data_IF_490111183027
#
_entry.id   IF_490111183027
#
_cell.length_a   1.000
_cell.length_b   1.000
_cell.length_c   1.000
_cell.angle_alpha   90.00
_cell.angle_beta   90.00
_cell.angle_gamma   90.00
#
_symmetry.space_group_name_H-M   'P 1'
#
loop_
_entity.id
_entity.type
_entity.pdbx_description
1 polymer ?
#
# COMPACT_ATOMS: atom_id res chain seq x y z
N UNK A 1 -12.39 48.45 -59.80
CA UNK A 1 -11.42 47.88 -59.05
C UNK A 1 -11.69 47.88 -57.29
N UNK A 2 -12.20 46.54 -56.63
CA UNK A 2 -12.41 46.99 -55.05
C UNK A 2 -11.57 46.40 -54.70
N UNK A 3 -11.40 46.88 -53.63
CA UNK A 3 -9.64 46.39 -52.63
C UNK A 3 -10.12 45.32 -52.05
N UNK A 4 -9.38 44.05 -51.64
CA UNK A 4 -9.88 42.59 -51.22
C UNK A 4 -8.93 42.45 -49.79
N UNK A 5 -10.24 43.24 -49.37
CA UNK A 5 -9.13 42.83 -47.65
C UNK A 5 -9.15 41.60 -47.17
N UNK A 6 -7.51 41.39 -46.71
CA UNK A 6 -7.43 40.29 -45.84
C UNK A 6 -8.22 39.94 -44.62
N UNK A 7 -9.19 38.78 -44.42
CA UNK A 7 -9.65 38.21 -43.14
C UNK A 7 -8.66 37.75 -42.84
N UNK A 8 -7.70 38.21 -41.93
CA UNK A 8 -7.00 37.89 -40.71
C UNK A 8 -8.00 36.87 -39.72
N UNK A 9 -7.98 35.46 -39.68
CA UNK A 9 -8.49 34.87 -38.92
C UNK A 9 -7.85 35.16 -37.45
N UNK A 10 -9.21 35.11 -36.10
CA UNK A 10 -8.96 35.43 -34.93
C UNK A 10 -7.49 34.44 -34.49
N UNK A 11 -6.61 34.66 -34.13
CA UNK A 11 -5.47 33.92 -33.20
C UNK A 11 -6.10 33.74 -32.23
N UNK A 12 -6.64 33.04 -31.68
CA UNK A 12 -6.85 32.32 -30.71
C UNK A 12 -5.87 32.29 -29.70
N UNK A 13 -5.47 32.71 -28.58
CA UNK A 13 -4.62 33.22 -27.60
C UNK A 13 -4.39 31.54 -26.17
N UNK A 14 -3.25 30.97 -26.41
CA UNK A 14 -3.88 29.75 -24.97
C UNK A 14 -3.57 30.51 -23.87
N UNK A 15 -4.76 30.46 -23.52
CA UNK A 15 -4.67 30.88 -21.25
C UNK A 15 -3.96 30.12 -20.55
N UNK A 16 -2.77 30.83 -20.15
CA UNK A 16 -1.66 30.28 -19.36
C UNK A 16 -2.25 29.78 -17.85
N UNK A 17 -2.47 28.29 -17.57
CA UNK A 17 -3.16 27.44 -16.59
C UNK A 17 -2.07 26.76 -16.31
N UNK A 18 -2.05 26.14 -15.10
CA UNK A 18 -1.02 25.02 -14.90
C UNK A 18 -1.41 24.37 -15.54
N UNK A 19 0.00 23.72 -16.01
CA UNK A 19 0.04 22.92 -17.07
C UNK A 19 0.16 21.28 -16.50
N UNK A 20 -0.73 20.10 -16.83
CA UNK A 20 -0.57 18.97 -16.20
C UNK A 20 1.00 18.56 -15.66
N UNK A 21 0.96 17.73 -14.69
CA UNK A 21 2.41 17.33 -13.91
C UNK A 21 2.48 16.09 -15.01
N UNK A 22 4.09 15.75 -15.56
CA UNK A 22 4.22 14.81 -16.48
C UNK A 22 3.87 13.43 -15.67
N UNK A 23 3.24 12.58 -16.44
CA UNK A 23 3.13 11.39 -16.46
C UNK A 23 4.02 10.29 -16.40
N UNK A 24 4.58 9.71 -14.85
CA UNK A 24 5.41 8.25 -15.32
C UNK A 24 4.86 7.04 -15.53
N UNK A 25 3.53 6.87 -15.93
CA UNK A 25 2.89 5.76 -16.26
C UNK A 25 2.47 5.06 -14.89
N UNK A 26 2.61 5.67 -14.22
CA UNK A 26 1.70 4.90 -12.65
C UNK A 26 0.37 4.83 -12.61
N UNK A 27 -0.21 3.45 -12.80
CA UNK A 27 -1.65 3.45 -13.36
C UNK A 27 -2.15 4.10 -12.27
N UNK A 28 -2.00 4.10 -10.89
CA UNK A 28 -2.97 4.52 -9.42
C UNK A 28 -2.76 6.80 -10.31
N UNK A 29 -2.46 6.99 -10.92
CA UNK A 29 -1.73 8.39 -11.37
C UNK A 29 -2.56 8.95 -11.90
N UNK A 30 -2.87 7.93 -12.96
CA UNK A 30 -3.62 8.07 -14.58
C UNK A 30 -4.78 8.74 -14.52
N UNK A 31 -6.07 8.56 -13.74
CA UNK A 31 -7.33 9.42 -13.61
C UNK A 31 -7.02 11.10 -13.34
N UNK A 32 -6.16 11.32 -12.51
CA UNK A 32 -5.70 12.47 -11.72
C UNK A 32 -5.10 13.05 -12.99
N UNK A 33 -4.14 12.50 -13.68
CA UNK A 33 -3.99 13.04 -15.13
C UNK A 33 -4.39 13.33 -16.08
N UNK A 34 -5.43 12.65 -16.26
CA UNK A 34 -6.42 12.69 -17.56
C UNK A 34 -7.16 13.23 -17.30
N UNK A 35 -7.86 14.03 -15.89
CA UNK A 35 -8.49 15.31 -15.46
C UNK A 35 -7.84 16.24 -15.57
N UNK A 36 -6.59 16.22 -15.23
CA UNK A 36 -5.75 17.55 -15.51
C UNK A 36 -6.20 17.95 -16.44
N UNK A 37 -5.54 17.18 -17.93
CA UNK A 37 -5.33 16.87 -19.33
C UNK A 37 -7.08 17.38 -19.94
N UNK A 38 -8.48 17.24 -19.31
CA UNK A 38 -9.29 17.12 -19.83
C UNK A 38 -9.61 18.42 -19.59
N UNK A 39 -9.53 19.07 -17.97
CA UNK A 39 -9.88 21.11 -17.69
C UNK A 39 -9.12 21.62 -18.60
N UNK A 40 -7.77 21.13 -18.68
CA UNK A 40 -7.01 22.24 -19.21
C UNK A 40 -7.36 22.41 -20.54
N UNK A 41 -7.38 21.47 -21.54
CA UNK A 41 -8.18 21.30 -22.92
C UNK A 41 -9.78 21.87 -22.82
N UNK A 42 -10.64 21.53 -21.92
CA UNK A 42 -12.00 22.09 -21.90
C UNK A 42 -11.93 23.65 -22.01
N UNK A 43 -10.76 24.56 -21.23
CA UNK A 43 -10.46 25.87 -21.34
C UNK A 43 -10.05 26.30 -22.57
N UNK A 44 -9.07 25.21 -23.03
CA UNK A 44 -8.36 26.30 -24.01
C UNK A 44 -9.16 25.57 -25.30
N UNK A 45 -10.73 25.30 -25.46
CA UNK A 45 -11.63 24.34 -26.32
C UNK A 45 -10.96 24.91 -27.96
N UNK A 46 -10.91 26.13 -27.81
CA UNK A 46 -10.53 26.77 -29.42
C UNK A 46 -9.28 26.37 -29.97
N UNK A 47 -8.29 26.01 -28.91
CA UNK A 47 -6.91 25.97 -29.34
C UNK A 47 -6.69 24.51 -30.17
N UNK A 48 -7.31 23.29 -28.70
CA UNK A 48 -7.38 22.30 -28.69
C UNK A 48 -8.87 21.61 -29.60
N UNK A 49 -9.57 22.31 -30.66
CA UNK A 49 -10.50 22.09 -31.65
C UNK A 49 -10.37 20.81 -31.91
N UNK A 50 -9.60 20.09 -32.77
CA UNK A 50 -8.54 18.65 -33.05
C UNK A 50 -8.44 17.66 -32.24
N UNK A 51 -9.08 16.25 -32.50
CA UNK A 51 -8.61 15.22 -31.22
C UNK A 51 -7.21 15.02 -32.04
N UNK A 52 -6.63 15.33 -32.81
CA UNK A 52 -4.70 15.23 -33.25
C UNK A 52 -4.25 15.78 -32.01
N UNK A 53 -4.40 17.22 -32.05
CA UNK A 53 -4.10 18.34 -30.87
C UNK A 53 -3.85 17.97 -29.59
N UNK A 54 -5.55 17.69 -29.14
CA UNK A 54 -5.42 16.60 -28.15
C UNK A 54 -4.51 16.01 -27.35
N UNK A 55 -4.54 14.41 -28.70
CA UNK A 55 -3.74 13.38 -28.69
C UNK A 55 -1.89 13.73 -28.32
N UNK A 56 -1.50 14.67 -29.22
CA UNK A 56 -0.15 15.75 -29.35
C UNK A 56 0.15 16.26 -27.76
N UNK A 57 -1.27 16.98 -27.39
CA UNK A 57 -0.74 17.44 -26.00
C UNK A 57 -0.70 16.80 -25.32
N UNK A 58 -1.45 15.44 -24.87
CA UNK A 58 -1.37 14.25 -23.95
C UNK A 58 -0.10 13.64 -23.44
N UNK A 59 0.20 13.36 -25.17
CA UNK A 59 1.92 12.19 -25.20
C UNK A 59 2.75 13.52 -24.74
N UNK A 60 2.64 14.86 -25.11
CA UNK A 60 3.89 15.50 -24.90
C UNK A 60 4.03 15.74 -23.34
N UNK A 61 3.31 15.21 -22.31
CA UNK A 61 3.35 15.11 -20.81
C UNK A 61 3.61 13.82 -20.27
N UNK A 62 3.94 13.03 -21.27
CA UNK A 62 3.99 11.47 -21.06
C UNK A 62 4.96 11.02 -20.92
N UNK A 63 5.90 10.75 -19.34
CA UNK A 63 7.16 10.11 -19.61
C UNK A 63 7.50 9.00 -19.43
N UNK A 64 8.60 8.22 -20.36
CA UNK A 64 9.21 7.00 -20.52
C UNK A 64 8.50 6.58 -19.25
N UNK A 65 7.66 5.23 -19.75
CA UNK A 65 7.31 4.28 -18.74
C UNK A 65 6.69 3.28 -19.45
N UNK A 66 5.97 1.71 -18.88
CA UNK A 66 5.01 0.86 -19.61
C UNK A 66 3.96 1.25 -19.95
N UNK A 67 3.23 2.08 -19.38
CA UNK A 67 1.77 2.31 -19.58
C UNK A 67 1.71 3.42 -20.70
N UNK A 68 3.36 3.99 -21.37
CA UNK A 68 3.08 5.01 -22.09
C UNK A 68 2.49 4.17 -23.58
N UNK A 69 3.39 3.26 -23.99
CA UNK A 69 2.95 2.49 -24.93
C UNK A 69 1.18 1.87 -24.94
N UNK A 70 0.88 1.52 -23.78
CA UNK A 70 -0.28 1.23 -23.63
C UNK A 70 -1.11 2.57 -23.72
N UNK A 71 -0.90 3.48 -23.24
CA UNK A 71 -1.63 5.16 -23.77
C UNK A 71 -2.06 5.38 -25.03
N UNK A 72 -0.87 5.31 -25.33
CA UNK A 72 -0.55 5.88 -26.84
C UNK A 72 -1.13 5.13 -27.91
N UNK A 73 -1.47 3.75 -27.56
CA UNK A 73 -2.48 2.94 -28.65
C UNK A 73 -3.72 2.79 -28.34
N UNK A 74 -4.30 3.28 -27.00
CA UNK A 74 -5.37 3.82 -26.79
C UNK A 74 -6.31 4.92 -27.43
N UNK A 75 -4.93 5.77 -27.30
CA UNK A 75 -5.46 7.40 -27.60
C UNK A 75 -5.21 7.71 -29.01
N UNK A 76 -4.49 6.44 -29.83
CA UNK A 76 -4.58 6.60 -31.38
C UNK A 76 -5.68 6.13 -32.14
N UNK A 77 -6.16 5.06 -31.00
CA UNK A 77 -7.39 4.23 -31.93
C UNK A 77 -9.21 5.00 -31.71
N UNK A 78 -9.27 5.64 -30.68
CA UNK A 78 -9.95 6.67 -30.66
C UNK A 78 -9.65 7.51 -29.16
N UNK A 79 -9.76 8.73 -29.34
CA UNK A 79 -9.79 9.59 -27.72
C UNK A 79 -11.16 9.91 -27.46
N UNK A 80 -11.93 9.65 -27.88
CA UNK A 80 -13.10 9.75 -26.50
C UNK A 80 -13.05 8.64 -25.69
N UNK A 81 -13.33 7.20 -26.22
CA UNK A 81 -13.25 5.98 -25.70
C UNK A 81 -11.66 5.90 -24.57
N UNK A 82 -10.48 6.52 -24.77
CA UNK A 82 -9.52 7.14 -23.78
C UNK A 82 -10.02 7.56 -22.44
N UNK A 83 -10.90 8.72 -23.01
CA UNK A 83 -11.06 9.93 -21.70
C UNK A 83 -12.36 9.22 -21.00
N UNK A 84 -13.15 8.47 -21.31
CA UNK A 84 -14.44 7.76 -21.06
C UNK A 84 -13.44 7.41 -19.13
N UNK A 85 -14.02 7.65 -17.97
CA UNK A 85 -13.41 6.49 -16.89
C UNK A 85 -13.73 5.75 -17.45
N UNK A 86 -12.77 4.48 -17.28
CA UNK A 86 -12.90 3.16 -17.78
C UNK A 86 -13.50 2.80 -15.74
N UNK A 87 -14.76 3.02 -15.45
CA UNK A 87 -15.43 2.87 -14.23
C UNK A 87 -16.14 1.75 -15.27
N UNK A 88 -16.67 1.89 -16.29
CA UNK A 88 -17.04 1.57 -17.25
C UNK A 88 -17.36 -0.35 -18.17
N UNK A 89 -15.97 -0.32 -18.28
CA UNK A 89 -14.69 -1.35 -19.00
C UNK A 89 -14.63 -2.61 -18.09
N UNK A 90 -14.48 -2.51 -16.82
CA UNK A 90 -14.10 -3.33 -16.16
C UNK A 90 -15.17 -3.80 -15.34
N UNK A 91 -15.89 -5.07 -15.94
CA UNK A 91 -16.65 -6.08 -15.13
C UNK A 91 -17.00 -5.98 -14.01
N UNK A 92 -17.96 -5.42 -13.32
CA UNK A 92 -18.12 -5.85 -11.87
C UNK A 92 -17.72 -6.85 -11.15
N UNK A 93 -17.86 -8.12 -11.77
CA UNK A 93 -17.26 -9.39 -12.04
C UNK A 93 -15.47 -9.37 -12.12
N UNK A 94 -14.69 -8.76 -12.89
CA UNK A 94 -13.70 -8.29 -12.89
C UNK A 94 -13.03 -7.51 -11.86
N UNK A 95 -13.90 -6.86 -11.10
CA UNK A 95 -12.92 -6.07 -10.00
C UNK A 95 -13.42 -6.91 -9.38
N UNK A 96 -14.55 -7.67 -8.79
CA UNK A 96 -14.60 -8.43 -7.43
C UNK A 96 -13.60 -9.59 -8.06
N UNK A 97 -12.99 -9.83 -8.86
CA UNK A 97 -11.56 -11.13 -9.12
C UNK A 97 -10.90 -10.32 -8.71
N UNK A 98 -10.24 -9.48 -8.87
CA UNK A 98 -9.16 -8.76 -8.60
C UNK A 98 -8.65 -8.26 -7.38
N UNK A 99 -10.21 -8.60 -6.35
CA UNK A 99 -9.81 -7.79 -4.90
C UNK A 99 -9.71 -8.71 -4.20
N UNK A 100 -7.85 -7.91 -3.20
CA UNK A 100 -7.65 -8.83 -2.72
C UNK A 100 -7.02 -7.63 -1.61
N UNK A 101 -7.44 -8.64 -0.47
CA UNK A 101 -6.94 -7.98 1.08
C UNK A 101 -6.11 -7.01 1.69
N UNK A 102 -4.79 -7.71 0.88
CA UNK A 102 -3.56 -6.49 1.19
C UNK A 102 -3.22 -6.48 2.57
N UNK A 103 -3.40 -4.77 2.96
CA UNK A 103 -3.53 -4.22 4.20
C UNK A 103 -4.93 -3.54 4.73
N UNK A 104 -5.96 -4.22 4.03
CA UNK A 104 -7.31 -3.93 4.05
C UNK A 104 -7.96 -4.48 5.49
N UNK A 105 -8.42 -3.73 6.33
CA UNK A 105 -9.24 -5.09 7.41
C UNK A 105 -10.47 -5.69 6.74
N UNK A 106 -10.61 -6.82 7.25
CA UNK A 106 -11.86 -7.56 7.21
C UNK A 106 -13.27 -6.73 6.88
N UNK A 107 -13.19 -5.89 7.98
CA UNK A 107 -14.35 -5.08 7.65
C UNK A 107 -14.67 -4.48 6.29
N UNK A 108 -13.29 -3.82 5.78
CA UNK A 108 -13.50 -3.00 4.64
C UNK A 108 -13.52 -3.61 3.29
N UNK A 109 -12.60 -4.90 3.47
CA UNK A 109 -13.01 -5.97 2.60
C UNK A 109 -14.55 -6.56 2.18
N UNK A 110 -15.24 -7.06 3.16
CA UNK A 110 -16.31 -7.04 3.22
C UNK A 110 -17.64 -6.29 2.70
N UNK A 111 -17.21 -4.74 3.34
CA UNK A 111 -18.12 -3.83 2.67
C UNK A 111 -17.68 -3.89 1.06
N UNK A 112 -16.41 -3.74 0.90
CA UNK A 112 -16.04 -3.21 -1.19
C UNK A 112 -16.56 -4.73 -1.87
N UNK A 113 -16.97 -5.86 -1.13
CA UNK A 113 -17.22 -7.23 -1.89
C UNK A 113 -18.18 -6.88 -1.61
N UNK A 114 -18.98 -6.90 -1.14
CA UNK A 114 -20.72 -6.43 -1.09
C UNK A 114 -21.31 -5.60 -2.01
N UNK A 115 -20.36 -4.57 -2.24
CA UNK A 115 -20.86 -3.04 -3.06
C UNK A 115 -20.63 -3.76 -4.72
N UNK A 116 -19.52 -4.38 -4.71
CA UNK A 116 -19.51 -4.98 -6.49
C UNK A 116 -19.99 -6.14 -6.39
N UNK A 117 -20.73 -7.15 -5.50
CA UNK A 117 -21.68 -7.92 -5.96
C UNK A 117 -22.75 -7.55 -5.92
N UNK A 118 -23.12 -6.18 -5.33
CA UNK A 118 -24.47 -5.50 -6.00
C UNK A 118 -24.39 -5.14 -7.11
N UNK A 119 -23.39 -4.15 -7.66
CA UNK A 119 -23.05 -3.75 -8.68
C UNK A 119 -22.82 -4.64 -10.02
N UNK A 120 -22.43 -6.21 -10.03
CA UNK A 120 -22.64 -7.51 -10.48
C UNK A 120 -23.92 -8.04 -10.42
N UNK A 121 -24.72 -7.20 -9.66
CA UNK A 121 -26.04 -8.15 -10.20
C UNK A 121 -26.24 -9.41 -9.55
N UNK A 122 -25.23 -10.27 -8.51
CA UNK A 122 -25.05 -11.44 -7.97
C UNK A 122 -25.92 -11.13 -7.15
N UNK A 123 -27.33 -12.34 -6.77
CA UNK A 123 -27.92 -13.04 -5.43
C UNK A 123 -27.38 -14.28 -4.72
N UNK A 124 -27.31 -13.78 -3.24
CA UNK A 124 -27.12 -14.84 -2.35
C UNK A 124 -28.11 -15.62 -2.31
N UNK A 125 -29.08 -15.27 -3.07
CA UNK A 125 -30.62 -16.23 -2.72
C UNK A 125 -30.17 -17.93 -3.23
N UNK A 126 -29.50 -18.17 -4.25
CA UNK A 126 -28.96 -19.66 -4.53
C UNK A 126 -28.08 -20.44 -3.98
N UNK A 127 -28.13 -21.55 -3.34
CA UNK A 127 -27.20 -22.23 -2.70
C UNK A 127 -25.66 -22.25 -4.02
N UNK A 128 -26.16 -22.28 -5.05
CA UNK A 128 -24.74 -22.47 -6.22
C UNK A 128 -24.26 -20.81 -6.22
N UNK A 129 -25.34 -19.61 -6.46
CA UNK A 129 -24.49 -18.49 -6.24
C UNK A 129 -23.59 -18.68 -4.75
N UNK A 130 -24.39 -18.52 -3.67
CA UNK A 130 -23.46 -18.51 -2.43
C UNK A 130 -22.23 -19.31 -2.50
N UNK A 131 -22.23 -20.51 -3.42
CA UNK A 131 -20.51 -21.40 -3.10
C UNK A 131 -19.89 -20.59 -4.04
N UNK A 132 -20.16 -20.12 -5.77
CA UNK A 132 -19.78 -18.59 -6.17
C UNK A 132 -18.88 -17.94 -5.09
N UNK A 133 -19.67 -16.94 -4.63
CA UNK A 133 -19.37 -15.87 -4.11
C UNK A 133 -18.43 -16.13 -3.00
N UNK A 134 -18.38 -17.66 -2.14
CA UNK A 134 -17.56 -18.29 -1.14
C UNK A 134 -16.30 -18.37 -2.00
N UNK A 135 -16.25 -18.82 -3.46
CA UNK A 135 -14.91 -19.14 -3.72
C UNK A 135 -14.06 -17.69 -4.37
N UNK A 136 -15.19 -16.71 -5.03
CA UNK A 136 -14.57 -15.56 -4.51
C UNK A 136 -14.05 -14.71 -3.79
N UNK A 137 -14.91 -14.75 -2.68
CA UNK A 137 -14.33 -14.49 -1.10
C UNK A 137 -13.39 -15.12 -0.94
N UNK A 138 -13.00 -16.96 -1.04
CA UNK A 138 -11.43 -16.88 -0.28
C UNK A 138 -10.62 -16.53 -1.22
N UNK A 139 -10.73 -16.23 -2.65
CA UNK A 139 -9.53 -15.55 -3.71
C UNK A 139 -9.37 -14.18 -2.95
N UNK A 140 -10.34 -13.43 -2.64
CA UNK A 140 -9.85 -11.74 -2.04
C UNK A 140 -9.24 -11.75 -0.56
N UNK A 141 -9.62 -12.93 0.10
CA UNK A 141 -9.05 -13.06 1.46
C UNK A 141 -7.41 -13.53 1.69
N UNK A 142 -6.59 -12.87 2.68
CA UNK A 142 -5.30 -13.57 3.21
C UNK A 142 -5.28 -15.35 3.01
N UNK A 143 -4.58 -15.71 2.78
CA UNK A 143 -4.23 -17.53 2.56
C UNK A 143 -4.79 -17.64 4.26
N UNK A 144 -4.07 -17.40 5.12
CA UNK A 144 -3.97 -17.25 6.24
C UNK A 144 -5.09 -17.21 7.14
N UNK A 145 -5.90 -16.20 6.87
CA UNK A 145 -7.38 -16.02 7.35
C UNK A 145 -8.12 -17.26 6.41
N UNK A 146 -7.96 -17.36 5.69
CA UNK A 146 -8.99 -18.22 5.02
C UNK A 146 -8.90 -19.92 5.76
N UNK A 147 -7.37 -20.63 5.66
CA UNK A 147 -6.98 -21.65 6.35
C UNK A 147 -7.59 -21.48 7.38
N UNK A 148 -7.40 -20.68 8.76
CA UNK A 148 -7.73 -20.72 9.61
C UNK A 148 -9.57 -20.86 10.18
N UNK A 149 -10.38 -20.06 9.14
CA UNK A 149 -11.77 -20.23 8.80
C UNK A 149 -12.18 -21.93 8.33
N UNK A 150 -10.88 -22.04 7.68
CA UNK A 150 -11.25 -23.69 6.98
C UNK A 150 -11.26 -24.76 8.58
N UNK A 151 -10.35 -24.20 8.93
CA UNK A 151 -9.74 -24.92 10.10
C UNK A 151 -10.90 -25.04 11.28
N UNK A 152 -11.72 -23.89 11.38
CA UNK A 152 -12.29 -23.75 13.01
C UNK A 152 -13.48 -25.04 12.51
N UNK A 153 -14.31 -25.00 13.45
CA UNK A 153 -15.08 -26.08 14.24
C UNK A 153 -16.37 -26.29 13.40
N UNK A 154 -16.78 -25.11 13.35
CA UNK A 154 -18.19 -25.09 12.31
C UNK A 154 -17.81 -24.61 10.74
N UNK A 155 -17.33 -26.02 10.24
CA UNK A 155 -17.55 -25.24 8.42
C UNK A 155 -18.74 -24.21 7.78
N UNK A 156 -18.31 -23.29 7.41
CA UNK A 156 -19.10 -22.08 6.67
C UNK A 156 -19.71 -22.22 5.80
N UNK A 157 -21.27 -22.78 5.60
CA UNK A 157 -21.74 -22.97 4.39
C UNK A 157 -22.22 -21.69 3.59
N UNK A 158 -22.98 -20.92 4.42
CA UNK A 158 -22.82 -19.56 3.37
C UNK A 158 -22.08 -18.37 3.36
N UNK A 159 -22.30 -17.57 2.68
CA UNK A 159 -21.45 -16.51 2.43
C UNK A 159 -21.56 -15.59 3.79
N UNK A 160 -22.71 -15.41 4.22
CA UNK A 160 -22.40 -14.46 5.38
C UNK A 160 -21.57 -14.84 7.16
N UNK A 161 -21.98 -16.36 7.09
CA UNK A 161 -20.72 -16.82 8.09
C UNK A 161 -19.55 -16.68 7.83
N UNK A 162 -19.29 -17.20 6.32
CA UNK A 162 -17.86 -16.92 5.94
C UNK A 162 -17.44 -14.86 5.85
N UNK A 163 -18.87 -13.89 6.23
CA UNK A 163 -17.85 -12.51 6.78
C UNK A 163 -17.69 -12.63 8.34
N UNK A 164 -18.62 -13.03 8.83
CA UNK A 164 -18.62 -12.64 10.50
C UNK A 164 -17.31 -13.52 10.67
N UNK A 165 -17.20 -14.55 10.14
CA UNK A 165 -15.93 -15.44 10.71
C UNK A 165 -14.42 -14.83 10.46
N UNK A 166 -14.43 -14.21 9.04
CA UNK A 166 -13.36 -13.69 8.88
C UNK A 166 -13.04 -12.16 9.65
N UNK A 167 -14.16 -10.86 9.89
CA UNK A 167 -13.92 -10.15 10.26
C UNK A 167 -13.52 -10.57 12.34
N UNK A 168 -14.31 -11.73 13.06
CA UNK A 168 -14.05 -11.83 14.24
C UNK A 168 -12.11 -12.32 14.16
N UNK A 169 -11.91 -13.07 13.06
CA UNK A 169 -10.20 -13.56 13.24
C UNK A 169 -9.63 -12.92 12.69
N UNK A 170 -9.70 -11.81 12.06
CA UNK A 170 -8.57 -10.34 11.42
C UNK A 170 -8.41 -9.63 13.06
N UNK A 171 -10.25 -9.35 13.52
CA UNK A 171 -9.96 -8.83 14.79
C UNK A 171 -9.04 -9.51 16.26
N UNK A 172 -9.30 -10.59 16.25
CA UNK A 172 -8.40 -11.24 17.20
C UNK A 172 -7.14 -11.54 16.91
N UNK A 173 -6.61 -11.67 15.29
CA UNK A 173 -5.18 -11.13 15.14
C UNK A 173 -4.72 -9.77 15.20
N UNK A 174 -5.27 -9.00 15.15
CA UNK A 174 -4.84 -7.64 15.36
C UNK A 174 -4.83 -7.67 16.96
N UNK A 175 -5.71 -8.11 17.69
CA UNK A 175 -5.63 -7.68 19.27
C UNK A 175 -4.64 -8.49 19.50
N UNK A 176 -3.97 -9.98 19.01
CA UNK A 176 -3.43 -10.34 19.46
C UNK A 176 -1.90 -9.67 18.81
N UNK A 177 -1.72 -9.59 17.88
CA UNK A 177 -0.27 -8.38 17.52
C UNK A 177 -0.09 -7.15 18.06
N UNK A 178 -1.42 -6.49 18.64
CA UNK A 178 -1.19 -4.97 19.37
C UNK A 178 -0.92 -5.80 21.33
N UNK A 179 -1.10 -6.99 21.61
CA UNK A 179 -0.38 -7.48 22.76
C UNK A 179 1.12 -7.57 22.89
N UNK A 180 1.34 -8.66 21.78
CA UNK A 180 2.63 -9.48 21.28
C UNK A 180 3.66 -7.84 21.32
N UNK A 181 3.27 -6.71 21.10
CA UNK A 181 4.26 -5.64 20.88
C UNK A 181 5.12 -5.19 19.88
N UNK A 182 5.87 -4.27 19.14
CA UNK A 182 6.62 -4.55 18.25
C UNK A 182 7.70 -5.83 18.86
N UNK A 183 8.50 -6.38 18.06
CA UNK A 183 9.42 -7.32 18.43
C UNK A 183 10.38 -7.31 17.92
N UNK A 184 11.02 -7.23 19.69
CA UNK A 184 12.20 -7.04 19.96
C UNK A 184 13.88 -7.56 18.82
N UNK A 185 13.06 -7.92 18.14
CA UNK A 185 14.27 -8.82 16.95
C UNK A 185 15.03 -7.49 16.32
N UNK A 186 15.94 -7.33 16.84
CA UNK A 186 17.23 -6.67 16.28
C UNK A 186 18.00 -6.04 17.25
N UNK A 187 18.20 -6.39 18.60
CA UNK A 187 19.28 -6.41 19.35
C UNK A 187 20.02 -7.33 19.37
N UNK A 188 20.93 -7.52 17.74
CA UNK A 188 21.74 -8.57 17.65
C UNK A 188 22.85 -8.84 18.91
N UNK A 189 22.91 -9.60 19.58
CA UNK A 189 23.96 -9.58 21.12
C UNK A 189 25.28 -9.81 20.11
N UNK A 190 25.86 -9.16 19.79
CA UNK A 190 27.15 -8.82 19.22
C UNK A 190 28.53 -8.87 20.54
N UNK A 191 28.92 -10.70 20.43
CA UNK A 191 29.46 -10.77 21.53
C UNK A 191 31.03 -10.03 21.53
N UNK A 192 30.79 -8.90 22.63
CA UNK A 192 32.12 -8.08 22.97
C UNK A 192 33.29 -8.98 22.70
N UNK A 193 34.10 -9.17 21.59
CA UNK A 193 35.26 -9.91 21.55
C UNK A 193 35.86 -9.22 22.91
N UNK A 194 36.41 -10.55 23.64
CA UNK A 194 37.25 -10.32 25.05
C UNK A 194 38.43 -9.51 24.52
N UNK A 195 39.30 -8.50 25.23
CA UNK A 195 40.15 -7.78 25.23
C UNK A 195 41.77 -8.73 24.94
N UNK A 196 41.98 -8.55 24.06
CA UNK A 196 44.01 -9.31 24.56
C UNK A 196 44.20 -8.85 25.76
N UNK A 197 44.60 -9.80 26.01
CA UNK A 197 44.83 -9.84 27.29
C UNK A 197 46.91 -9.69 27.32
N UNK A 198 47.23 -8.45 27.59
CA UNK A 198 48.77 -7.95 27.31
C UNK A 198 49.76 -9.02 28.43
N UNK A 199 50.60 -9.65 27.28
CA UNK A 199 51.53 -10.62 27.22
C UNK A 199 52.79 -10.56 29.40
N UNK A 200 52.69 -9.25 28.99
CA UNK A 200 53.41 -8.95 30.60
C UNK A 200 52.51 -8.23 31.55
N UNK A 201 51.19 -8.28 31.40
CA UNK A 201 50.48 -8.18 32.66
C UNK A 201 50.80 -9.12 34.05
N UNK A 202 51.13 -8.40 34.96
CA UNK A 202 51.83 -8.71 36.20
C UNK A 202 50.33 -10.12 36.51
N UNK A 203 50.08 -11.84 36.73
CA UNK A 203 48.63 -12.10 36.61
C UNK A 203 48.58 -11.53 38.10
N UNK A 204 47.84 -10.38 38.52
CA UNK A 204 46.72 -10.76 39.94
C UNK A 204 45.83 -12.05 40.33
N UNK A 205 46.29 -13.01 40.55
CA UNK A 205 45.97 -14.06 41.39
C UNK A 205 44.06 -13.65 41.73
N UNK A 206 43.37 -14.22 40.42
CA UNK A 206 41.64 -13.62 40.85
C UNK A 206 41.39 -14.37 42.13
N UNK A 207 41.50 -13.99 43.38
CA UNK A 207 40.53 -14.12 44.59
C UNK A 207 39.81 -15.09 44.11
N UNK A 208 39.50 -16.60 44.83
CA UNK A 208 38.66 -17.59 44.21
C UNK A 208 37.18 -17.03 45.04
N UNK A 209 35.89 -17.05 44.55
CA UNK A 209 34.69 -17.43 45.58
C UNK A 209 34.62 -17.70 46.93
N UNK A 210 35.57 -18.60 47.14
CA UNK A 210 35.46 -19.22 48.34
C UNK A 210 36.62 -18.68 49.12
N UNK A 211 38.32 -18.17 48.58
CA UNK A 211 38.92 -17.54 49.73
C UNK A 211 37.95 -15.80 49.95
N UNK A 212 36.93 -15.17 48.59
CA UNK A 212 36.52 -13.88 49.18
C UNK A 212 35.28 -14.23 50.65
N UNK A 213 34.71 -15.13 50.67
CA UNK A 213 33.84 -15.44 51.66
C UNK A 213 33.93 -16.24 52.90
N UNK A 214 35.44 -16.52 53.23
CA UNK A 214 36.36 -17.00 53.73
C UNK A 214 36.86 -15.44 54.74
N UNK A 215 37.41 -14.69 53.44
CA UNK A 215 37.63 -13.12 54.38
C UNK A 215 36.78 -12.77 54.42
N UNK A 216 35.42 -12.14 54.06
CA UNK A 216 34.18 -11.89 55.24
C UNK A 216 33.81 -12.35 56.29
N UNK A 217 34.22 -13.92 56.55
CA UNK A 217 34.05 -14.65 57.50
C UNK A 217 34.98 -14.17 58.48
N UNK A 218 36.13 -13.82 58.37
CA UNK A 218 37.40 -13.78 59.52
C UNK A 218 37.08 -12.04 59.46
N UNK A 219 36.01 -11.41 58.88
CA UNK A 219 35.74 -9.91 59.36
C UNK A 219 36.53 -8.94 58.91
N UNK A 220 37.56 -9.22 57.83
CA UNK A 220 38.50 -8.71 57.52
C UNK A 220 38.19 -8.14 55.60
N UNK A 221 37.01 -7.33 56.14
CA UNK A 221 36.52 -6.35 54.91
C UNK A 221 37.31 -4.94 55.09
N UNK A 222 38.18 -4.44 54.95
CA UNK A 222 38.87 -3.24 54.47
C UNK A 222 37.99 -1.91 54.55
N UNK A 223 37.30 -1.24 55.61
CA UNK A 223 36.87 -0.05 55.32
C UNK A 223 37.44 1.27 54.09
N UNK A 224 36.25 1.11 53.49
CA UNK A 224 36.26 2.01 52.04
C UNK A 224 35.58 3.08 52.53
N UNK A 225 36.26 3.55 53.34
CA UNK A 225 34.57 5.12 54.03
C UNK A 225 35.48 6.22 53.06
N UNK A 226 33.94 6.60 53.01
CA UNK A 226 33.33 7.52 51.81
C UNK A 226 33.43 9.01 52.44
N UNK A 227 33.83 10.34 51.40
CA UNK A 227 33.24 11.31 51.53
C UNK A 227 34.80 12.26 52.54
N UNK A 228 35.45 13.00 51.61
CA UNK A 228 35.69 14.59 51.66
C UNK A 228 34.85 15.40 51.06
N UNK A 229 33.34 15.85 52.25
CA UNK A 229 32.92 17.75 51.69
C UNK A 229 33.82 18.45 52.81
N UNK A 230 34.62 19.11 52.52
CA UNK A 230 34.89 20.41 53.33
C UNK A 230 33.81 21.92 52.72
N UNK A 231 33.34 22.53 53.88
CA UNK A 231 32.76 23.60 53.62
C UNK A 231 33.56 24.94 53.20
#
# INVERSE_FOLDING_TARGET
>A
MVDQQMIDAPKTRELSLCKPTPFNGEWFKSKKFLQECILYMGINKDVYDTESKRIAFILSFMQEGNAVGILTYRLTGNFQKAFKPEEEDIDALDKLKMLRQKNLTAEQLVTKFKLLVGEAGMSNNSDTANKLLIEMFKAALNLALVQKIIMSEKKPTKIEEWYDKAMIFDRSYRLAMAIKGPSQSNAQFIPRAAPRKDPFAMDVDVMTTEERTSLMKKGACSDANNQDILP
#
